data_IF_394974816882
#
_entry.id   IF_394974816882
#
_cell.length_a   1.000
_cell.length_b   1.000
_cell.length_c   1.000
_cell.angle_alpha   90.00
_cell.angle_beta   90.00
_cell.angle_gamma   90.00
#
_symmetry.space_group_name_H-M   'P 1'
#
loop_
_entity.id
_entity.type
_entity.pdbx_description
1 polymer ?
#
# COMPACT_ATOMS: atom_id res chain seq x y z
N UNK A 1 2.21 30.50 -2.38
CA UNK A 1 2.55 28.75 -3.04
C UNK A 1 1.09 27.78 -2.21
N UNK A 2 0.09 27.68 -2.63
CA UNK A 2 -0.81 27.36 -1.50
C UNK A 2 -0.48 26.07 -1.46
N UNK A 3 -0.59 25.53 0.07
CA UNK A 3 0.18 24.40 0.29
C UNK A 3 -1.53 23.20 -0.55
N UNK A 4 -1.13 22.47 -1.31
CA UNK A 4 -1.93 21.67 -1.92
C UNK A 4 -2.38 20.55 -0.74
N UNK A 5 -3.88 20.58 -0.73
CA UNK A 5 -4.26 19.99 0.28
C UNK A 5 -3.64 18.19 0.07
N UNK A 6 -3.60 17.54 1.11
CA UNK A 6 -3.15 16.03 1.34
C UNK A 6 -3.79 15.68 1.09
N UNK A 7 -3.61 14.53 0.06
CA UNK A 7 -5.04 13.55 -0.70
C UNK A 7 -5.58 12.61 0.28
N UNK A 8 -6.76 12.62 0.26
CA UNK A 8 -7.97 11.86 1.50
C UNK A 8 -7.10 10.39 1.22
N UNK A 9 -7.78 9.59 1.72
CA UNK A 9 -7.40 7.85 1.91
C UNK A 9 -7.84 7.17 0.98
N UNK A 10 -8.97 7.56 0.76
CA UNK A 10 -9.77 7.12 -0.70
C UNK A 10 -9.50 7.48 -1.69
N UNK A 11 -8.47 8.67 -1.89
CA UNK A 11 -8.08 9.16 -3.48
C UNK A 11 -6.61 7.99 -3.28
N UNK A 12 -6.29 8.01 -2.41
CA UNK A 12 -4.53 7.02 -2.20
C UNK A 12 -5.38 5.83 -2.46
N UNK A 13 -6.22 4.70 -1.95
CA UNK A 13 -7.32 3.76 -2.20
C UNK A 13 -7.33 3.67 -3.83
N UNK A 14 -8.43 4.82 -4.47
CA UNK A 14 -8.77 4.81 -6.03
C UNK A 14 -7.24 4.78 -6.68
N UNK A 15 -6.13 5.66 -6.05
CA UNK A 15 -4.96 5.85 -7.39
C UNK A 15 -4.11 4.10 -7.32
N UNK A 16 -4.09 3.75 -6.02
CA UNK A 16 -3.64 2.60 -5.69
C UNK A 16 -4.38 1.18 -6.98
N UNK A 17 -5.38 1.44 -6.66
CA UNK A 17 -6.26 0.73 -7.65
C UNK A 17 -6.13 -0.18 -8.68
N UNK A 18 -6.04 1.84 -9.56
CA UNK A 18 -5.82 1.59 -10.48
C UNK A 18 -4.10 1.12 -10.89
N UNK A 19 -3.67 1.40 -10.46
CA UNK A 19 -1.95 1.15 -10.27
C UNK A 19 -1.64 -0.37 -10.34
N UNK A 20 -2.49 -1.10 -9.35
CA UNK A 20 -2.50 -2.16 -9.60
C UNK A 20 -3.23 -3.38 -11.24
N UNK A 21 -4.49 -2.44 -10.93
CA UNK A 21 -5.30 -2.93 -12.61
C UNK A 21 -4.31 -3.02 -13.55
N UNK A 22 -3.48 -1.68 -13.57
CA UNK A 22 -2.44 -2.01 -14.83
C UNK A 22 -1.38 -2.90 -14.61
N UNK A 23 -0.71 -2.87 -13.45
CA UNK A 23 0.28 -3.67 -13.18
C UNK A 23 -0.07 -5.22 -13.50
N UNK A 24 -1.22 -5.69 -13.64
CA UNK A 24 -1.47 -7.28 -13.41
C UNK A 24 -1.86 -7.60 -14.76
N UNK A 25 -1.50 -6.59 -15.66
CA UNK A 25 -1.88 -7.40 -17.28
C UNK A 25 -3.17 -7.96 -17.60
N UNK A 26 -4.17 -7.92 -16.82
CA UNK A 26 -5.22 -8.12 -16.70
C UNK A 26 -6.32 -7.18 -17.17
N UNK A 27 -7.92 -6.86 -17.93
CA UNK A 27 -8.67 -6.52 -18.75
C UNK A 27 -9.67 -6.69 -18.01
N UNK A 28 -9.71 -7.40 -16.61
CA UNK A 28 -11.00 -7.21 -15.71
C UNK A 28 -11.01 -6.80 -15.00
N UNK A 29 -12.35 -5.39 -15.12
CA UNK A 29 -12.36 -4.48 -14.54
C UNK A 29 -12.64 -4.75 -12.76
N UNK A 30 -13.01 -5.29 -12.33
CA UNK A 30 -13.14 -6.56 -11.20
C UNK A 30 -11.71 -6.35 -10.29
N UNK A 31 -10.63 -6.11 -11.22
CA UNK A 31 -9.78 -6.06 -10.39
C UNK A 31 -9.39 -4.80 -9.83
N UNK A 32 -9.48 -4.14 -10.30
CA UNK A 32 -9.51 -2.03 -9.33
C UNK A 32 -10.51 -1.84 -8.67
N UNK A 33 -11.62 -2.79 -8.47
CA UNK A 33 -12.81 -2.74 -7.47
C UNK A 33 -12.26 -3.38 -6.68
N UNK A 34 -12.02 -4.96 -6.53
CA UNK A 34 -10.88 -5.40 -5.78
C UNK A 34 -9.49 -4.40 -4.74
N UNK A 35 -8.94 -3.81 -5.64
CA UNK A 35 -8.01 -3.46 -4.92
C UNK A 35 -8.18 -1.80 -4.11
N UNK A 36 -9.61 -1.27 -4.78
CA UNK A 36 -10.27 -0.57 -4.39
C UNK A 36 -10.76 0.04 -2.86
N UNK A 37 -11.88 -1.36 -2.65
CA UNK A 37 -12.76 -2.01 -1.74
C UNK A 37 -11.93 -2.44 -0.53
N UNK A 38 -10.71 -3.54 -0.78
CA UNK A 38 -10.10 -3.68 0.20
C UNK A 38 -9.19 -3.17 0.93
N UNK A 39 -9.58 -2.46 2.09
CA UNK A 39 -8.91 -1.79 2.81
C UNK A 39 -7.23 -2.35 3.62
N UNK A 40 -6.35 -2.23 2.67
CA UNK A 40 -4.95 -2.85 3.08
C UNK A 40 -4.40 -2.63 4.58
N UNK A 41 -4.56 -1.51 5.04
CA UNK A 41 -4.52 -0.98 6.42
C UNK A 41 -5.30 -1.72 7.55
N UNK A 42 -6.35 -2.23 7.59
CA UNK A 42 -7.14 -3.20 8.74
C UNK A 42 -6.35 -4.71 8.72
N UNK A 43 -5.79 -4.76 7.65
CA UNK A 43 -4.63 -6.55 7.79
C UNK A 43 -3.24 -5.87 8.28
N UNK A 44 -2.43 -5.26 8.23
CA UNK A 44 -1.29 -4.84 8.65
C UNK A 44 -0.80 -4.63 10.23
N UNK A 45 -1.59 -4.57 10.91
CA UNK A 45 -1.52 -3.81 12.16
C UNK A 45 -1.08 -2.74 12.70
N UNK A 46 -0.34 -1.98 13.92
CA UNK A 46 -0.24 -0.77 14.39
C UNK A 46 1.32 -0.56 13.33
N UNK A 47 0.94 0.83 12.74
CA UNK A 47 2.74 1.14 12.37
C UNK A 47 3.48 1.98 13.08
N UNK A 48 4.53 2.25 13.14
CA UNK A 48 5.17 2.19 12.11
C UNK A 48 5.13 0.93 11.02
N UNK A 49 5.35 0.56 9.39
CA UNK A 49 6.12 -0.84 9.42
C UNK A 49 7.21 -0.69 8.92
N UNK A 50 7.99 -2.02 9.00
CA UNK A 50 9.07 -2.46 8.33
C UNK A 50 8.32 -2.64 6.69
N UNK A 51 9.34 -2.21 5.67
CA UNK A 51 8.36 -2.29 4.09
C UNK A 51 10.32 -2.66 3.70
N UNK A 52 9.83 -3.30 2.70
CA UNK A 52 11.33 -3.59 1.65
C UNK A 52 11.09 -2.56 0.55
N UNK A 53 12.26 -2.53 0.48
CA UNK A 53 13.17 -1.60 -1.14
C UNK A 53 14.27 -2.22 -1.49
N UNK A 54 14.10 -2.19 -2.52
CA UNK A 54 15.69 -2.81 -3.09
C UNK A 54 16.40 -3.80 -2.62
N UNK A 55 15.61 -4.66 -1.48
CA UNK A 55 16.03 -5.68 -0.99
C UNK A 55 16.26 -5.50 0.44
N UNK A 56 16.44 -3.81 1.06
CA UNK A 56 16.68 -3.16 2.32
C UNK A 56 15.17 -3.27 2.91
N UNK A 57 15.45 -3.47 4.11
CA UNK A 57 14.07 -3.15 5.14
C UNK A 57 14.83 -1.73 5.69
N UNK A 58 12.98 -1.18 5.65
CA UNK A 58 13.48 0.36 5.95
C UNK A 58 11.70 0.42 7.17
N UNK A 59 11.96 1.45 7.91
CA UNK A 59 10.39 1.74 8.91
C UNK A 59 10.03 2.99 7.70
N UNK A 60 8.63 2.62 8.11
CA UNK A 60 8.54 3.98 7.77
C UNK A 60 8.14 4.93 8.51
N UNK A 61 8.12 6.14 8.31
CA UNK A 61 8.23 7.34 8.40
C UNK A 61 7.27 7.44 9.84
N UNK A 62 6.07 7.47 9.38
CA UNK A 62 4.77 7.10 10.32
C UNK A 62 3.63 5.98 10.05
N UNK A 63 2.87 6.21 11.33
CA UNK A 63 1.79 4.99 10.79
C UNK A 63 1.00 5.52 9.80
N UNK A 64 0.89 6.32 9.25
CA UNK A 64 0.48 6.90 7.95
C UNK A 64 0.26 5.77 6.92
N UNK A 65 -1.58 5.52 6.75
CA UNK A 65 -1.88 4.20 5.68
C UNK A 65 -1.37 4.72 4.05
N UNK A 66 -0.83 6.00 3.96
CA UNK A 66 -0.58 6.07 2.64
C UNK A 66 0.69 5.15 2.33
N UNK A 67 1.61 4.96 2.98
CA UNK A 67 2.47 4.35 2.96
C UNK A 67 2.78 2.45 2.82
N UNK A 68 1.47 2.13 2.81
CA UNK A 68 0.87 0.89 2.39
C UNK A 68 0.30 0.41 1.00
N UNK A 69 -0.05 1.49 0.49
CA UNK A 69 0.03 2.34 -1.23
C UNK A 69 0.89 2.21 -1.88
N UNK A 70 2.20 2.17 -1.48
CA UNK A 70 3.02 1.89 -2.53
C UNK A 70 3.78 0.80 -3.13
N UNK A 71 2.53 -0.53 -3.50
CA UNK A 71 3.06 -1.63 -3.96
C UNK A 71 4.31 -2.41 -3.51
N UNK A 72 4.87 -2.14 -2.61
CA UNK A 72 5.76 -2.58 -1.53
C UNK A 72 5.61 -3.76 -0.26
N UNK A 73 6.70 -4.65 -0.39
CA UNK A 73 6.57 -5.71 0.28
C UNK A 73 6.46 -4.94 2.20
N UNK A 74 5.34 -5.73 2.85
CA UNK A 74 5.38 -5.06 4.01
C UNK A 74 5.85 -6.50 4.94
N UNK A 75 6.92 -6.71 5.86
CA UNK A 75 7.18 -7.35 6.41
C UNK A 75 6.80 -7.72 7.88
N UNK A 76 5.72 -9.21 7.71
CA UNK A 76 4.83 -9.28 9.24
C UNK A 76 5.33 -10.41 9.80
N UNK A 77 6.00 -11.31 9.64
CA UNK A 77 7.44 -11.83 10.40
C UNK A 77 8.83 -12.46 9.65
N UNK A 78 9.57 -11.40 10.34
CA UNK A 78 11.13 -11.07 9.61
C UNK A 78 12.32 -12.36 9.70
N UNK A 79 11.38 -13.00 11.07
CA UNK A 79 12.32 -14.71 11.63
C UNK A 79 12.04 -15.83 10.29
N UNK A 80 10.54 -15.68 9.93
CA UNK A 80 9.89 -16.81 8.99
C UNK A 80 10.44 -15.96 7.48
N UNK A 81 11.01 -14.77 7.06
CA UNK A 81 10.41 -13.97 6.07
C UNK A 81 8.94 -13.84 5.23
N UNK A 82 8.24 -14.37 6.11
CA UNK A 82 6.46 -13.61 5.90
C UNK A 82 7.06 -11.98 5.29
N UNK A 83 6.06 -12.10 4.08
CA UNK A 83 5.45 -10.14 3.74
C UNK A 83 4.57 -10.58 3.24
N UNK A 84 3.84 -9.34 3.20
CA UNK A 84 2.65 -8.70 2.48
C UNK A 84 2.88 -8.09 1.56
#
# INVERSE_FOLDING_TARGET
MTAGGRASLDDIRAFHAKMMAAASNSTDERLEQAFRLVRREAFMGPGPWQIVVNRRHLETPSDDPAFLYQNVLVCLDRSKGINN
#
